data_IF_238327880038
#
_entry.id   IF_238327880038
#
_cell.length_a   1.000
_cell.length_b   1.000
_cell.length_c   1.000
_cell.angle_alpha   90.00
_cell.angle_beta   90.00
_cell.angle_gamma   90.00
#
_symmetry.space_group_name_H-M   'P 1'
#
loop_
_entity.id
_entity.type
_entity.pdbx_description
1 polymer ?
#
# COMPACT_ATOMS: atom_id res chain seq x y z
N UNK A 1 19.14 -4.73 -0.39
CA UNK A 1 17.95 -3.91 -0.78
C UNK A 1 18.29 -2.50 -1.50
N UNK A 2 18.29 -2.19 -2.28
CA UNK A 2 17.93 -0.72 -2.77
C UNK A 2 17.01 0.09 -2.85
N UNK A 3 16.50 1.07 -1.74
CA UNK A 3 14.90 1.80 -1.82
C UNK A 3 15.06 3.06 -3.06
N UNK A 4 14.56 2.92 -3.69
CA UNK A 4 14.32 4.05 -4.57
C UNK A 4 13.27 4.71 -4.58
N UNK A 5 13.68 6.03 -4.14
CA UNK A 5 13.09 7.15 -3.59
C UNK A 5 12.29 8.31 -4.60
N UNK A 6 12.53 7.73 -5.81
CA UNK A 6 11.36 7.77 -6.88
C UNK A 6 10.10 7.37 -6.62
N UNK A 7 10.29 6.10 -6.95
CA UNK A 7 9.04 5.05 -6.25
C UNK A 7 8.18 5.44 -5.04
N UNK A 8 9.05 6.22 -3.50
CA UNK A 8 8.56 6.61 -2.92
C UNK A 8 7.23 7.44 -2.98
N UNK A 9 8.25 8.51 -3.88
CA UNK A 9 7.09 9.53 -3.53
C UNK A 9 5.71 9.76 -4.44
N UNK A 10 6.07 8.84 -5.65
CA UNK A 10 5.13 8.08 -6.90
C UNK A 10 3.60 7.19 -5.81
N UNK A 11 4.45 6.59 -4.95
CA UNK A 11 3.31 5.83 -4.11
C UNK A 11 2.67 6.06 -3.21
N UNK A 12 3.61 6.79 -2.78
CA UNK A 12 2.88 8.55 -1.38
C UNK A 12 1.60 9.03 -2.33
N UNK A 13 1.70 9.86 -3.66
CA UNK A 13 0.83 10.06 -4.36
C UNK A 13 -0.26 9.86 -4.85
N UNK A 14 0.01 8.16 -5.65
CA UNK A 14 -1.18 6.84 -5.52
C UNK A 14 -1.73 6.87 -4.98
N UNK A 15 -1.29 6.93 -3.82
CA UNK A 15 -2.10 6.12 -2.36
C UNK A 15 -3.01 7.13 -1.82
N UNK A 16 -2.53 8.27 -2.24
CA UNK A 16 -3.24 9.60 -1.68
C UNK A 16 -4.61 9.54 -2.31
N UNK A 17 -4.41 9.30 -3.71
CA UNK A 17 -5.72 9.87 -4.96
C UNK A 17 -6.28 8.73 -4.72
N UNK A 18 -5.49 7.12 -4.29
CA UNK A 18 -6.47 6.50 -3.97
C UNK A 18 -7.60 6.59 -3.15
N UNK A 19 -7.37 7.03 -1.99
CA UNK A 19 -7.95 7.29 -1.00
C UNK A 19 -8.44 8.72 -0.90
N UNK A 20 -8.51 9.71 -2.00
CA UNK A 20 -9.69 10.73 -2.29
C UNK A 20 -9.00 12.34 -1.08
N UNK A 21 -7.87 11.87 -1.05
CA UNK A 21 -7.49 13.05 -0.12
C UNK A 21 -6.42 14.10 -0.80
N UNK A 22 -6.42 15.15 -0.73
CA UNK A 22 -6.12 16.11 -1.35
C UNK A 22 -4.36 16.44 -0.84
N UNK A 23 -3.11 16.85 -1.31
CA UNK A 23 -1.84 17.19 -0.58
C UNK A 23 -2.12 17.53 0.72
N UNK A 24 -2.94 19.12 0.07
CA UNK A 24 -3.06 19.41 1.64
C UNK A 24 -3.70 18.74 3.08
N UNK A 25 -5.09 17.78 2.54
CA UNK A 25 -5.33 16.97 3.54
C UNK A 25 -4.24 16.07 4.06
N UNK A 26 -3.66 15.78 3.03
CA UNK A 26 -2.28 14.71 4.20
C UNK A 26 -1.47 15.22 4.67
N UNK A 27 -1.36 16.33 4.20
CA UNK A 27 0.19 17.22 4.98
C UNK A 27 -0.68 17.59 6.14
N UNK A 28 -1.52 18.30 6.48
CA UNK A 28 -2.52 18.49 7.68
C UNK A 28 -2.35 17.21 8.82
N UNK A 29 -2.93 16.36 8.19
CA UNK A 29 -2.85 14.55 8.41
C UNK A 29 -1.35 14.07 9.32
N UNK A 30 -0.29 14.54 8.44
CA UNK A 30 0.84 13.84 8.60
C UNK A 30 1.72 15.25 9.41
N UNK A 31 0.98 16.21 9.95
CA UNK A 31 1.85 17.14 10.29
C UNK A 31 2.89 18.01 9.55
N UNK A 32 2.79 17.67 8.71
CA UNK A 32 4.00 18.10 7.61
C UNK A 32 3.50 20.12 7.23
N UNK A 33 4.01 20.38 6.60
CA UNK A 33 3.84 21.60 5.28
C UNK A 33 3.16 20.83 4.02
N UNK A 34 2.28 21.66 3.17
CA UNK A 34 1.85 20.74 1.60
C UNK A 34 3.05 21.30 1.17
N UNK A 35 3.92 22.06 1.29
CA UNK A 35 5.03 21.96 0.32
C UNK A 35 6.05 21.45 0.72
N UNK A 36 6.58 20.82 1.53
CA UNK A 36 7.85 19.47 1.91
C UNK A 36 7.00 18.38 1.34
N UNK A 37 5.72 18.03 1.25
CA UNK A 37 4.81 16.75 1.21
C UNK A 37 4.74 16.91 -0.69
N UNK A 38 4.60 17.71 -0.81
CA UNK A 38 4.57 18.17 -2.73
C UNK A 38 6.24 17.66 -2.84
N UNK A 39 6.94 18.38 -2.54
CA UNK A 39 8.43 17.79 -2.92
C UNK A 39 8.85 16.75 -2.72
N UNK A 40 8.30 16.33 -1.28
CA UNK A 40 8.56 14.67 -1.19
C UNK A 40 7.92 13.57 -2.81
N UNK A 41 6.53 14.21 -2.47
CA UNK A 41 6.14 13.15 -4.19
C UNK A 41 6.80 13.70 -5.27
N UNK A 42 7.49 14.64 -5.60
CA UNK A 42 8.22 15.20 -6.91
C UNK A 42 9.93 14.42 -6.84
N UNK A 43 10.38 13.96 -5.72
CA UNK A 43 11.55 13.34 -5.51
C UNK A 43 12.19 14.55 -5.70
N UNK A 44 11.68 15.97 -4.96
CA UNK A 44 12.64 16.93 -4.60
C UNK A 44 13.54 16.77 -3.54
N UNK A 45 12.91 15.99 -2.32
CA UNK A 45 13.60 16.11 -0.84
C UNK A 45 13.14 14.59 -0.67
N UNK A 46 14.04 13.68 0.17
CA UNK A 46 13.81 12.79 0.67
C UNK A 46 12.93 12.61 2.58
N UNK A 47 12.16 12.00 2.34
CA UNK A 47 11.54 11.89 3.77
C UNK A 47 11.99 11.62 4.87
N UNK A 48 12.37 12.33 6.39
CA UNK A 48 13.20 11.36 7.07
C UNK A 48 12.65 10.47 7.65
N UNK A 49 12.69 9.64 8.27
CA UNK A 49 12.39 8.66 8.81
C UNK A 49 10.63 8.75 9.62
N UNK A 50 10.65 9.39 10.51
CA UNK A 50 9.92 10.08 11.39
C UNK A 50 8.54 10.87 10.38
N UNK A 51 9.03 11.40 9.65
CA UNK A 51 8.17 11.85 8.66
C UNK A 51 7.64 11.05 7.63
N UNK A 52 8.58 9.90 7.17
CA UNK A 52 7.52 8.63 6.10
C UNK A 52 6.75 7.84 7.31
N UNK A 53 7.33 7.83 8.32
CA UNK A 53 6.19 6.97 9.77
C UNK A 53 4.62 7.83 9.75
N UNK A 54 4.87 9.50 9.61
CA UNK A 54 3.46 10.58 10.07
C UNK A 54 2.76 9.91 8.73
N UNK A 55 3.29 10.28 7.25
CA UNK A 55 2.35 9.99 6.37
C UNK A 55 2.00 8.37 6.16
N UNK A 56 2.52 7.35 6.62
CA UNK A 56 2.03 6.13 6.62
C UNK A 56 1.14 5.83 7.69
N UNK A 57 0.80 6.65 8.46
CA UNK A 57 -0.20 6.45 9.38
C UNK A 57 -1.11 7.20 9.36
N UNK A 58 -0.71 8.46 8.49
CA UNK A 58 -1.85 9.14 7.83
C UNK A 58 -3.00 8.80 6.51
N UNK A 59 -1.72 7.90 6.15
CA UNK A 59 -2.52 6.95 4.81
C UNK A 59 -3.36 5.98 5.64
N UNK A 60 -2.99 4.89 6.64
CA UNK A 60 -3.30 3.76 7.17
C UNK A 60 -3.10 2.57 6.20
N UNK A 61 -1.27 3.15 6.12
CA UNK A 61 -0.60 2.07 5.58
C UNK A 61 0.52 1.51 5.64
N UNK A 62 1.29 0.74 5.58
CA UNK A 62 2.24 -0.02 6.34
C UNK A 62 3.68 0.96 5.33
N UNK A 63 4.99 1.34 6.08
CA UNK A 63 5.90 1.44 6.06
C UNK A 63 6.56 0.70 4.42
N UNK A 64 6.42 -1.00 4.54
CA UNK A 64 6.14 -1.76 3.23
C UNK A 64 5.95 -1.43 2.65
N UNK A 65 4.56 -1.04 2.03
CA UNK A 65 3.91 -0.30 1.10
C UNK A 65 4.82 0.76 0.26
N UNK A 66 5.16 1.30 0.90
CA UNK A 66 5.76 2.45 0.33
C UNK A 66 7.06 2.61 0.25
N UNK A 67 8.16 2.10 0.70
CA UNK A 67 9.51 1.67 0.62
C UNK A 67 9.51 0.76 -0.03
N UNK A 68 8.77 -0.46 -0.30
CA UNK A 68 9.34 -1.56 -1.20
C UNK A 68 7.97 -1.91 -2.65
N UNK A 69 6.84 -1.26 -2.18
CA UNK A 69 5.61 -1.02 -2.75
C UNK A 69 5.33 -2.74 -2.82
N UNK A 70 3.94 -2.60 -2.83
CA UNK A 70 3.33 -3.87 -3.49
C UNK A 70 3.56 -4.11 -4.92
N UNK A 71 4.39 -5.08 -4.76
CA UNK A 71 5.12 -5.52 -6.55
C UNK A 71 4.17 -5.14 -7.72
N UNK A 72 3.97 -3.95 -8.49
CA UNK A 72 3.34 -4.10 -9.42
C UNK A 72 3.13 -5.31 -10.34
N UNK A 73 3.63 -6.27 -10.60
CA UNK A 73 3.50 -7.73 -10.91
C UNK A 73 1.85 -8.05 -10.92
N UNK A 74 1.53 -8.69 -11.98
CA UNK A 74 0.17 -8.93 -11.89
C UNK A 74 -0.19 -9.91 -10.63
N UNK A 75 0.59 -11.25 -10.29
CA UNK A 75 0.47 -12.05 -9.25
C UNK A 75 0.20 -10.88 -7.91
N UNK A 76 1.14 -10.11 -7.61
CA UNK A 76 0.60 -9.29 -6.21
C UNK A 76 -1.00 -8.80 -6.49
N UNK A 77 -0.75 -8.05 -7.35
CA UNK A 77 -2.42 -7.30 -7.71
C UNK A 77 -3.59 -8.33 -7.29
N UNK A 78 -3.47 -9.55 -8.26
CA UNK A 78 -4.52 -10.62 -8.18
C UNK A 78 -4.59 -11.38 -6.97
N UNK A 79 -3.34 -11.29 -6.28
CA UNK A 79 -3.42 -11.82 -4.67
C UNK A 79 -4.35 -10.58 -3.68
N UNK A 80 -3.93 -9.38 -4.04
CA UNK A 80 -4.34 -8.16 -3.35
C UNK A 80 -6.15 -8.38 -3.52
N UNK A 81 -6.62 -8.97 -4.83
CA UNK A 81 -7.85 -8.88 -5.19
C UNK A 81 -8.79 -9.95 -4.36
N UNK A 82 -7.60 -11.11 -4.68
CA UNK A 82 -8.80 -12.61 -3.72
C UNK A 82 -8.37 -12.15 -1.79
N UNK A 83 -7.95 -11.68 -1.46
CA UNK A 83 -7.80 -11.00 0.18
C UNK A 83 -8.89 -10.25 -0.02
N UNK A 84 -9.49 -9.35 -0.70
CA UNK A 84 -10.32 -8.48 -0.69
C UNK A 84 -11.79 -9.11 -0.60
N UNK A 85 -11.69 -10.41 -1.76
CA UNK A 85 -13.12 -10.60 -1.68
C UNK A 85 -13.08 -11.69 -0.76
N UNK A 86 -12.23 -12.04 -0.41
CA UNK A 86 -12.12 -13.38 0.99
C UNK A 86 -12.49 -12.49 2.61
N UNK A 87 -12.22 -11.55 2.63
CA UNK A 87 -12.61 -10.45 3.84
C UNK A 87 -14.17 -10.39 3.80
N UNK A 88 -14.90 -10.61 2.64
CA UNK A 88 -16.46 -10.16 2.28
C UNK A 88 -16.91 -11.39 2.70
N UNK A 89 -16.62 -12.86 2.68
CA UNK A 89 -16.64 -13.83 3.01
C UNK A 89 -16.99 -14.18 4.63
N UNK A 90 -17.94 -15.26 4.60
CA UNK A 90 -18.44 -15.25 6.15
C UNK A 90 -17.41 -16.70 6.27
N UNK A 91 -17.64 -16.38 7.74
CA UNK A 91 -16.27 -17.49 8.27
C UNK A 91 -16.38 -18.90 7.99
N UNK A 92 -17.90 -19.63 7.65
CA UNK A 92 -18.11 -20.55 7.25
C UNK A 92 -17.92 -20.65 5.47
N UNK A 93 -17.72 -19.45 4.55
CA UNK A 93 -17.58 -19.63 3.00
C UNK A 93 -16.23 -19.87 3.23
N UNK A 94 -15.18 -19.00 4.31
CA UNK A 94 -13.64 -19.65 4.52
C UNK A 94 -12.92 -19.98 4.09
N UNK A 95 -13.63 -21.35 5.16
CA UNK A 95 -13.55 -22.84 5.39
C UNK A 95 -13.44 -23.36 4.12
N UNK A 96 -14.41 -23.37 3.08
CA UNK A 96 -14.64 -23.33 1.66
C UNK A 96 -13.90 -23.16 1.10
N UNK A 97 -13.53 -21.93 0.96
CA UNK A 97 -12.45 -21.68 -0.19
C UNK A 97 -11.37 -22.21 0.45
N UNK A 98 -10.69 -22.10 1.02
CA UNK A 98 -9.45 -23.18 1.77
C UNK A 98 -9.30 -24.39 1.68
N UNK A 99 -10.35 -25.18 1.75
CA UNK A 99 -10.90 -26.59 1.49
C UNK A 99 -10.56 -26.97 -0.62
N UNK A 100 -10.94 -25.90 -0.59
CA UNK A 100 -10.80 -25.80 -2.34
C UNK A 100 -9.48 -25.47 -2.85
N UNK A 101 -8.84 -24.69 -2.09
CA UNK A 101 -7.27 -24.14 -2.32
C UNK A 101 -6.14 -25.20 -2.03
N UNK A 102 -6.54 -26.04 -0.76
CA UNK A 102 -6.09 -27.90 -0.39
C UNK A 102 -6.18 -28.58 -1.54
N UNK A 103 -7.26 -28.64 -2.09
CA UNK A 103 -7.24 -29.65 -3.29
C UNK A 103 -6.58 -29.51 -4.41
N UNK A 104 -6.57 -28.30 -5.20
CA UNK A 104 -6.05 -27.58 -5.74
C UNK A 104 -4.17 -27.98 -5.83
N UNK A 105 -3.45 -27.58 -4.55
CA UNK A 105 -2.28 -28.16 -4.50
C UNK A 105 -2.01 -29.20 -4.06
N UNK A 106 -3.15 -30.02 -3.71
CA UNK A 106 -2.75 -31.31 -3.94
C UNK A 106 -2.56 -32.47 -4.51
N UNK A 107 -3.36 -31.52 -6.10
CA UNK A 107 -3.55 -32.20 -7.25
C UNK A 107 -2.81 -31.89 -7.81
N UNK A 108 -1.82 -31.17 -7.74
CA UNK A 108 -0.40 -30.34 -8.72
C UNK A 108 0.58 -31.80 -9.04
N UNK A 109 0.82 -31.85 -10.07
CA UNK A 109 1.34 -33.10 -10.76
C UNK A 109 3.15 -32.57 -11.05
#
# INVERSE_FOLDING_TARGET
MKIDYQLVGKRIAKIRHEKKLTQENLAEKAGITNNYLSNIERNRSIPSLETLMSICTALSVTPNEILIGTDDTQTNYLTRDICNLIEKCTPYERKIIISIIDILIDNRQ
#
